data_IF_865543136683
#
_entry.id   IF_865543136683
#
_cell.length_a   1.000
_cell.length_b   1.000
_cell.length_c   1.000
_cell.angle_alpha   90.00
_cell.angle_beta   90.00
_cell.angle_gamma   90.00
#
_symmetry.space_group_name_H-M   'P 1'
#
loop_
_entity.id
_entity.type
_entity.pdbx_description
1 polymer ?
#
# COMPACT_ATOMS: atom_id res chain seq x y z
N UNK A 1 4.95 6.74 10.10
CA UNK A 1 3.86 6.63 8.90
C UNK A 1 2.77 6.14 8.87
N UNK A 2 1.78 7.76 8.67
CA UNK A 2 0.34 7.72 8.93
C UNK A 2 -0.22 7.39 7.56
N UNK A 3 0.38 7.80 6.27
CA UNK A 3 0.38 8.16 4.82
C UNK A 3 -0.72 7.01 4.33
N UNK A 4 0.11 5.54 5.02
CA UNK A 4 -0.53 4.53 4.12
C UNK A 4 -2.34 3.96 4.42
N UNK A 5 -3.13 4.97 4.97
CA UNK A 5 -4.12 4.88 5.57
C UNK A 5 -4.95 5.58 4.59
N UNK A 6 -4.47 7.00 3.93
CA UNK A 6 -5.16 7.55 2.77
C UNK A 6 -5.31 6.62 1.76
N UNK A 7 -4.49 6.38 1.27
CA UNK A 7 -4.25 5.39 -0.28
C UNK A 7 -5.76 4.14 0.07
N UNK A 8 -6.21 4.10 0.72
CA UNK A 8 -7.34 2.70 1.44
C UNK A 8 -8.22 3.15 1.14
N UNK A 9 -8.76 3.90 -0.38
CA UNK A 9 -9.80 4.25 -0.89
C UNK A 9 -10.18 3.14 -1.99
N UNK A 10 -11.69 2.61 -2.06
CA UNK A 10 -11.91 1.42 -3.12
C UNK A 10 -11.23 2.24 -4.87
N UNK A 11 -11.77 3.33 -4.90
CA UNK A 11 -11.78 3.69 -6.39
C UNK A 11 -10.06 3.69 -6.89
N UNK A 12 -8.98 4.13 -5.61
CA UNK A 12 -7.69 3.94 -6.27
C UNK A 12 -7.13 2.63 -6.06
N UNK A 13 -8.08 1.47 -5.67
CA UNK A 13 -7.18 0.16 -5.55
C UNK A 13 -8.12 -0.25 -7.05
N UNK A 14 -8.98 0.04 -7.59
CA UNK A 14 -9.57 -0.33 -8.65
C UNK A 14 -9.16 0.30 -10.06
N UNK A 15 -8.57 1.99 -9.76
CA UNK A 15 -7.60 2.57 -10.76
C UNK A 15 -6.21 1.43 -11.34
N UNK A 16 -5.36 1.47 -9.89
CA UNK A 16 -4.20 0.43 -9.57
C UNK A 16 -4.28 -0.95 -10.52
N UNK A 17 -5.63 -1.40 -10.57
CA UNK A 17 -5.79 -2.55 -10.70
C UNK A 17 -6.06 -3.11 -12.34
N UNK A 18 -6.87 -1.63 -12.54
CA UNK A 18 -7.25 -1.37 -14.04
C UNK A 18 -5.88 -1.28 -14.61
N UNK A 19 -4.64 -0.55 -14.24
CA UNK A 19 -3.35 -0.36 -14.64
C UNK A 19 -2.53 -1.18 -14.33
N UNK A 20 -2.93 -2.24 -14.06
CA UNK A 20 -2.48 -3.95 -14.15
C UNK A 20 -1.30 -3.49 -12.56
N UNK A 21 -1.35 -2.66 -12.21
CA UNK A 21 -0.99 -2.69 -10.26
C UNK A 21 -1.91 -3.91 -9.55
N UNK A 22 -1.21 -4.84 -8.39
CA UNK A 22 -1.55 -5.32 -7.42
C UNK A 22 -1.22 -4.55 -6.63
N UNK A 23 -2.49 -4.09 -5.78
CA UNK A 23 -2.36 -3.51 -4.45
C UNK A 23 -1.68 -3.89 -3.65
N UNK A 24 -0.90 -3.57 -2.92
CA UNK A 24 -0.49 -3.98 -1.53
C UNK A 24 -0.52 -2.95 -0.61
N UNK A 25 -1.96 -2.86 -0.61
CA UNK A 25 -1.98 -1.49 0.58
C UNK A 25 -2.31 -2.10 1.99
N UNK A 26 -2.08 -1.77 3.07
CA UNK A 26 -2.80 -2.32 4.22
C UNK A 26 -4.19 -1.54 4.29
N UNK A 27 -4.59 -2.48 5.29
CA UNK A 27 -6.79 -2.12 5.22
C UNK A 27 -6.20 -0.90 6.14
N UNK A 28 -7.62 0.10 6.05
CA UNK A 28 -8.26 0.39 7.30
C UNK A 28 -9.08 0.23 8.48
N UNK A 29 -8.57 0.33 9.51
CA UNK A 29 -9.44 -0.44 10.41
C UNK A 29 -10.63 -0.47 10.86
N UNK A 30 -11.51 0.47 9.58
CA UNK A 30 -13.03 0.69 9.66
C UNK A 30 -13.90 -0.20 8.24
N UNK A 31 -12.65 -0.40 7.71
CA UNK A 31 -13.12 -1.47 6.64
C UNK A 31 -13.85 -2.60 6.99
N UNK A 32 -15.27 -2.69 6.16
CA UNK A 32 -16.37 -3.85 6.54
C UNK A 32 -16.01 -5.44 6.05
N UNK A 33 -15.06 -4.93 4.55
CA UNK A 33 -14.64 -6.73 4.06
C UNK A 33 -13.04 -6.27 4.12
N UNK A 34 -12.69 -7.74 4.98
CA UNK A 34 -11.25 -8.09 4.79
C UNK A 34 -11.13 -7.72 3.95
N UNK A 35 -9.95 -6.99 3.36
CA UNK A 35 -9.03 -6.91 1.70
C UNK A 35 -7.90 -7.68 2.17
N UNK A 36 -7.28 -9.10 1.80
CA UNK A 36 -6.20 -9.71 1.81
C UNK A 36 -5.27 -8.72 1.42
N UNK A 37 -3.54 -9.05 2.08
CA UNK A 37 -3.15 -8.16 1.60
C UNK A 37 -1.52 -8.83 1.91
N UNK A 38 -0.75 -8.77 0.96
CA UNK A 38 0.62 -9.83 1.13
C UNK A 38 1.39 -9.30 2.69
N UNK A 39 1.15 -9.40 3.98
CA UNK A 39 2.22 -8.84 4.64
C UNK A 39 3.89 -8.94 5.13
N UNK A 40 4.53 -9.85 4.11
CA UNK A 40 5.26 -10.21 4.07
C UNK A 40 5.94 -9.07 2.91
N UNK A 41 5.96 -8.86 2.16
CA UNK A 41 5.94 -8.23 0.92
C UNK A 41 5.61 -6.72 1.39
N UNK A 42 4.78 -6.43 1.73
CA UNK A 42 4.38 -5.31 2.56
C UNK A 42 5.86 -4.47 3.67
N UNK A 43 6.07 -5.42 4.87
CA UNK A 43 7.14 -5.55 5.26
C UNK A 43 8.37 -5.27 4.76
N UNK A 44 8.73 -5.71 3.46
CA UNK A 44 9.64 -5.69 3.05
C UNK A 44 9.69 -4.13 1.92
N UNK A 45 8.78 -3.11 1.61
CA UNK A 45 8.54 -2.57 1.15
C UNK A 45 9.11 -0.75 2.07
N UNK A 46 9.68 -1.46 3.06
CA UNK A 46 10.29 -0.04 4.66
C UNK A 46 11.75 0.08 3.50
N UNK A 47 12.21 -1.13 2.95
CA UNK A 47 13.94 -1.15 2.55
C UNK A 47 13.87 -0.41 1.26
N UNK A 48 13.14 -0.48 0.87
CA UNK A 48 12.98 0.39 -0.91
C UNK A 48 12.72 1.63 -0.68
N UNK A 49 11.77 2.10 0.46
CA UNK A 49 11.80 3.44 0.76
C UNK A 49 12.81 4.17 1.70
N UNK A 50 13.53 3.93 2.76
CA UNK A 50 14.62 3.69 2.95
C UNK A 50 15.26 4.28 1.93
N UNK A 51 15.73 2.87 0.98
CA UNK A 51 16.79 3.45 0.12
C UNK A 51 16.40 4.80 -1.01
N UNK A 52 15.04 4.99 -1.42
CA UNK A 52 14.70 5.68 -2.50
C UNK A 52 14.63 6.86 -1.31
N UNK A 53 14.43 7.38 -0.23
CA UNK A 53 14.52 8.38 0.44
C UNK A 53 16.14 8.64 0.86
N UNK A 54 17.23 7.80 0.93
CA UNK A 54 18.45 8.10 0.52
C UNK A 54 18.61 8.35 -0.32
N UNK A 55 18.74 8.03 -1.64
CA UNK A 55 19.02 8.34 -2.71
C UNK A 55 18.05 10.18 -2.97
N UNK A 56 17.17 10.56 -2.72
CA UNK A 56 16.86 11.88 -3.17
C UNK A 56 17.36 12.74 -1.47
N UNK A 57 17.89 12.31 -0.66
CA UNK A 57 18.83 13.44 0.31
C UNK A 57 20.35 13.49 -0.67
#
# INVERSE_FOLDING_TARGET
>A
MLADHGYDADWFRAALLHKGIKPCIRRRKSRYKPVKYDKRRYKCRNRIEITFGRLKD
#
